data_IF_122569112122
#
_entry.id   IF_122569112122
#
_cell.length_a   1.000
_cell.length_b   1.000
_cell.length_c   1.000
_cell.angle_alpha   90.00
_cell.angle_beta   90.00
_cell.angle_gamma   90.00
#
_symmetry.space_group_name_H-M   'P 1'
#
loop_
_entity.id
_entity.type
_entity.pdbx_description
1 polymer ?
#
# COMPACT_ATOMS: atom_id res chain seq x y z
N UNK A 1 22.41 16.63 10.67
CA UNK A 1 21.44 15.88 9.68
C UNK A 1 21.04 17.06 8.33
N UNK A 2 20.76 17.12 6.75
CA UNK A 2 20.39 17.74 6.02
C UNK A 2 19.97 17.18 5.06
N UNK A 3 18.48 17.88 4.93
CA UNK A 3 17.76 16.92 3.63
C UNK A 3 18.12 17.79 2.21
N UNK A 4 17.50 17.01 1.17
CA UNK A 4 17.71 17.76 -0.19
C UNK A 4 17.75 19.24 0.00
N UNK A 5 16.09 19.49 -0.63
CA UNK A 5 16.29 21.04 -0.49
C UNK A 5 16.68 22.11 0.60
N UNK A 6 17.45 21.61 1.51
CA UNK A 6 18.18 22.25 2.37
C UNK A 6 19.98 22.16 2.08
N UNK A 7 20.04 21.22 1.61
CA UNK A 7 21.26 20.89 0.70
C UNK A 7 21.57 21.48 0.00
N UNK A 8 20.55 21.83 -1.00
CA UNK A 8 21.03 22.12 -2.27
C UNK A 8 20.65 23.79 -2.38
N UNK A 9 19.80 23.87 -1.68
CA UNK A 9 19.28 25.37 -1.07
C UNK A 9 18.32 25.82 -2.17
N UNK A 10 17.09 24.93 -2.71
CA UNK A 10 15.88 24.83 -3.30
C UNK A 10 15.24 25.76 -3.55
N UNK A 11 15.05 25.84 -2.26
CA UNK A 11 13.95 27.39 -1.24
C UNK A 11 15.16 28.59 -0.18
N UNK A 12 16.38 28.61 -0.59
CA UNK A 12 16.87 29.80 0.23
C UNK A 12 17.53 30.34 -1.27
N UNK A 13 18.09 31.60 -0.73
CA UNK A 13 18.51 32.35 -1.28
C UNK A 13 17.81 33.18 -2.70
N UNK A 14 18.30 34.40 -3.54
CA UNK A 14 17.91 34.82 -4.24
C UNK A 14 17.46 34.00 -5.49
N UNK A 15 18.28 33.14 -6.17
CA UNK A 15 17.56 32.52 -6.83
C UNK A 15 16.06 31.59 -7.22
N UNK A 16 16.20 31.33 -6.47
CA UNK A 16 14.72 30.78 -5.38
C UNK A 16 13.53 31.31 -5.34
N UNK A 17 13.80 32.83 -5.21
CA UNK A 17 12.50 33.04 -5.19
C UNK A 17 11.34 33.15 -6.00
N UNK A 18 11.23 33.02 -7.28
CA UNK A 18 10.49 32.13 -8.19
C UNK A 18 9.68 31.22 -7.23
N UNK A 19 10.59 30.35 -7.12
CA UNK A 19 10.02 29.20 -6.55
C UNK A 19 9.29 29.27 -5.03
N UNK A 20 9.62 29.92 -4.50
CA UNK A 20 8.95 30.13 -3.38
C UNK A 20 8.19 31.32 -3.58
N UNK A 21 7.72 32.02 -4.35
CA UNK A 21 6.77 32.64 -5.15
C UNK A 21 4.96 31.97 -5.11
N UNK A 22 5.23 30.62 -5.67
CA UNK A 22 4.79 30.14 -6.48
C UNK A 22 3.79 29.39 -5.15
N UNK A 23 5.24 29.13 -4.04
CA UNK A 23 4.20 28.20 -3.05
C UNK A 23 3.65 29.26 -1.79
N UNK A 24 4.28 30.08 -2.05
CA UNK A 24 3.94 31.07 -1.32
C UNK A 24 2.58 32.06 -1.47
N UNK A 25 2.14 31.48 -2.99
CA UNK A 25 0.46 31.78 -4.04
C UNK A 25 -0.08 30.44 -3.11
N UNK A 26 0.54 29.42 -2.70
CA UNK A 26 -0.43 28.22 -2.66
C UNK A 26 -0.43 28.37 -0.65
N UNK A 27 -0.41 29.83 -0.31
CA UNK A 27 -0.64 29.63 1.24
C UNK A 27 0.25 29.58 2.43
N UNK A 28 1.75 28.71 2.05
CA UNK A 28 2.80 28.62 2.11
C UNK A 28 3.72 29.58 3.07
N UNK A 29 4.39 29.91 4.12
CA UNK A 29 5.17 31.16 4.38
C UNK A 29 7.09 30.68 4.47
N UNK A 30 7.40 31.47 4.90
CA UNK A 30 9.22 31.22 4.76
C UNK A 30 9.43 30.44 5.80
N UNK A 31 8.70 30.24 7.08
CA UNK A 31 8.88 29.06 7.98
C UNK A 31 8.54 27.59 7.20
N UNK A 32 7.12 27.40 6.60
CA UNK A 32 7.22 25.83 6.18
C UNK A 32 7.87 25.92 4.98
N UNK A 33 8.51 26.35 4.23
CA UNK A 33 9.57 26.30 2.99
C UNK A 33 11.04 26.18 3.90
N UNK A 34 11.31 26.85 5.06
CA UNK A 34 12.44 26.00 5.64
C UNK A 34 12.48 24.81 6.10
N UNK A 35 11.42 23.73 6.45
CA UNK A 35 11.04 22.53 6.39
C UNK A 35 11.20 21.35 5.36
N UNK A 36 11.47 20.44 6.02
CA UNK A 36 11.19 19.63 4.69
C UNK A 36 10.12 19.11 4.47
N UNK A 37 9.90 19.79 3.22
CA UNK A 37 8.76 19.33 2.21
C UNK A 37 8.31 17.64 2.02
N UNK A 38 7.14 17.52 2.16
CA UNK A 38 6.95 15.69 2.18
C UNK A 38 5.66 15.54 1.32
N UNK A 39 6.28 14.94 0.11
CA UNK A 39 5.11 14.75 -0.32
C UNK A 39 3.99 13.72 0.27
N UNK A 40 2.55 13.71 0.36
CA UNK A 40 1.91 13.12 0.63
C UNK A 40 1.03 12.50 -0.67
N UNK A 41 0.76 11.20 -0.82
CA UNK A 41 0.65 10.53 -2.53
C UNK A 41 -0.68 10.05 -1.88
N UNK A 42 -1.69 10.79 -1.96
CA UNK A 42 -3.38 10.18 -1.88
C UNK A 42 -3.98 10.18 -3.12
N UNK A 43 -4.30 8.59 -3.27
CA UNK A 43 -5.09 7.79 -4.25
C UNK A 43 -6.58 7.88 -3.83
N UNK A 44 -6.61 8.56 -2.92
CA UNK A 44 -8.51 8.57 -2.68
C UNK A 44 -9.49 8.86 -3.71
N UNK A 45 -10.54 8.66 -4.39
CA UNK A 45 -11.53 8.69 -4.67
C UNK A 45 -12.97 7.95 -4.65
N UNK A 46 -14.26 8.24 -5.74
CA UNK A 46 -15.46 8.09 -4.80
C UNK A 46 -15.80 6.23 -5.86
N UNK A 47 -15.11 5.98 -6.37
CA UNK A 47 -14.94 4.91 -7.52
C UNK A 47 -14.34 3.60 -6.97
N UNK A 48 -13.59 3.69 -5.51
CA UNK A 48 -13.20 2.35 -5.50
C UNK A 48 -13.27 2.70 -3.79
N UNK A 49 -13.92 1.43 -3.18
CA UNK A 49 -13.92 1.17 -1.86
C UNK A 49 -13.03 1.25 -1.25
N UNK A 50 -11.97 0.55 -1.26
CA UNK A 50 -10.58 0.57 -0.93
C UNK A 50 -9.78 2.09 -0.58
N UNK A 51 -9.98 3.37 -1.49
CA UNK A 51 -9.82 4.54 -2.08
C UNK A 51 -10.44 5.39 -1.01
N UNK A 52 -11.82 5.17 -1.16
CA UNK A 52 -12.66 6.37 -0.56
C UNK A 52 -12.33 6.91 0.88
N UNK A 53 -11.86 6.39 1.82
CA UNK A 53 -11.49 6.91 2.97
C UNK A 53 -10.11 7.32 3.42
N UNK A 54 -9.38 7.48 2.26
CA UNK A 54 -8.04 7.72 2.04
C UNK A 54 -7.74 9.56 2.61
N UNK A 55 -8.49 9.90 2.21
CA UNK A 55 -8.40 11.62 2.64
C UNK A 55 -8.90 11.50 3.90
N UNK A 56 -9.41 11.09 5.19
CA UNK A 56 -9.36 11.00 6.29
C UNK A 56 -7.80 10.58 6.53
N UNK A 57 -7.16 9.64 6.08
CA UNK A 57 -6.47 9.31 6.66
C UNK A 57 -4.59 10.32 5.98
N UNK A 58 -5.05 10.70 5.24
CA UNK A 58 -3.77 12.12 4.81
C UNK A 58 -4.17 13.39 5.87
N UNK A 59 -5.40 13.41 6.04
CA UNK A 59 -5.58 14.21 6.85
C UNK A 59 -4.46 13.85 8.09
N UNK A 60 -4.60 12.15 8.98
CA UNK A 60 -4.20 12.47 10.11
C UNK A 60 -2.23 12.53 8.74
N UNK A 61 -2.04 12.09 8.04
CA UNK A 61 -0.45 11.77 8.03
C UNK A 61 0.12 13.75 8.06
N UNK A 62 -0.44 14.21 7.35
CA UNK A 62 -0.01 15.75 7.55
C UNK A 62 -0.69 16.00 8.69
N UNK A 63 -1.27 15.97 10.00
CA UNK A 63 -1.09 16.62 11.49
C UNK A 63 0.42 15.46 11.49
N UNK A 64 0.47 14.57 11.27
CA UNK A 64 1.94 14.12 11.50
C UNK A 64 2.83 14.72 11.53
N UNK A 65 2.98 15.15 9.91
CA UNK A 65 3.69 15.61 9.54
C UNK A 65 4.38 16.47 9.91
N UNK A 66 3.04 17.68 10.37
CA UNK A 66 3.53 19.20 11.05
C UNK A 66 3.98 18.91 12.03
N UNK A 67 3.47 18.06 13.62
CA UNK A 67 3.92 17.57 14.62
C UNK A 67 5.63 17.94 14.81
N UNK A 68 6.10 16.85 13.56
CA UNK A 68 7.60 16.40 13.43
C UNK A 68 8.49 17.83 12.46
N UNK A 69 7.43 18.71 12.38
CA UNK A 69 8.31 20.19 12.09
C UNK A 69 9.00 19.67 10.53
N UNK A 70 8.21 18.94 9.73
CA UNK A 70 8.18 18.89 8.33
C UNK A 70 6.58 19.83 7.67
N UNK A 71 6.56 20.15 5.99
CA UNK A 71 5.87 20.52 5.90
C UNK A 71 4.92 19.71 4.41
N UNK A 72 3.69 19.54 4.64
CA UNK A 72 2.81 18.45 3.78
C UNK A 72 2.59 18.99 2.86
N UNK A 73 3.05 18.13 1.54
CA UNK A 73 2.19 18.42 0.19
C UNK A 73 1.40 17.74 -0.39
N UNK A 74 -0.06 17.62 -0.49
CA UNK A 74 -0.75 16.04 -0.73
C UNK A 74 -0.61 16.99 -2.48
N UNK A 75 -0.67 15.58 -3.00
CA UNK A 75 -1.26 15.59 -4.16
C UNK A 75 -1.80 14.07 -4.62
N UNK A 76 -2.50 13.92 -5.68
CA UNK A 76 -3.36 13.19 -6.14
C UNK A 76 -2.10 11.78 -7.21
N UNK A 77 -2.91 10.65 -7.34
CA UNK A 77 -2.56 10.15 -8.71
C UNK A 77 -4.05 9.17 -9.13
N UNK A 78 -3.97 8.58 -9.77
CA UNK A 78 -4.90 7.60 -10.37
C UNK A 78 -5.40 6.31 -9.38
N UNK A 79 -6.13 5.92 -9.75
CA UNK A 79 -6.74 4.69 -8.91
C UNK A 79 -8.11 4.47 -9.45
N UNK A 80 -8.03 2.77 -9.49
CA UNK A 80 -8.90 2.33 -10.08
C UNK A 80 -9.20 1.11 -8.51
N UNK A 81 -10.60 0.53 -9.22
CA UNK A 81 -11.21 -0.91 -8.52
C UNK A 81 -10.98 -1.92 -9.88
N UNK A 82 -10.01 -3.16 -9.49
CA UNK A 82 -9.85 -4.03 -10.44
C UNK A 82 -11.57 -4.69 -10.37
N UNK A 83 -12.15 -5.10 -9.31
CA UNK A 83 -13.36 -5.45 -9.45
C UNK A 83 -14.17 -5.32 -10.21
N UNK A 84 -14.22 -4.19 -10.85
CA UNK A 84 -15.54 -3.13 -11.53
C UNK A 84 -15.58 -4.03 -13.15
N UNK A 85 -14.37 -3.71 -13.74
CA UNK A 85 -14.56 -4.26 -14.94
C UNK A 85 -14.20 -6.02 -15.43
N UNK A 86 -14.27 -6.69 -14.09
CA UNK A 86 -14.43 -8.29 -13.75
C UNK A 86 -15.28 -8.80 -15.43
N UNK A 87 -14.96 -9.66 -16.49
CA UNK A 87 -15.72 -9.71 -17.09
C UNK A 87 -15.96 -8.96 -18.53
N UNK A 88 -15.39 -7.47 -18.40
CA UNK A 88 -15.21 -7.07 -19.47
C UNK A 88 -13.70 -6.45 -20.26
N UNK A 89 -13.96 -6.27 -21.16
CA UNK A 89 -12.50 -5.72 -22.42
C UNK A 89 -11.89 -4.47 -21.68
N UNK A 90 -12.43 -3.88 -20.76
CA UNK A 90 -11.46 -2.80 -20.29
C UNK A 90 -10.32 -3.52 -18.84
N UNK A 91 -11.00 -4.68 -18.62
CA UNK A 91 -10.25 -5.62 -17.51
C UNK A 91 -8.48 -4.98 -17.62
N UNK A 92 -7.81 -4.91 -19.43
CA UNK A 92 -6.80 -5.15 -19.43
C UNK A 92 -6.52 -3.84 -19.50
N UNK A 93 -6.66 -3.07 -18.91
CA UNK A 93 -6.13 -1.47 -18.19
C UNK A 93 -5.54 -1.76 -17.40
N UNK A 94 -5.80 -2.91 -15.65
CA UNK A 94 -5.92 -2.77 -14.74
C UNK A 94 -4.28 -3.20 -14.42
N UNK A 95 -3.50 -3.76 -15.19
CA UNK A 95 -2.07 -4.17 -14.60
C UNK A 95 -1.78 -2.75 -14.98
N UNK A 96 -1.57 -2.33 -16.70
CA UNK A 96 -0.50 -0.87 -17.16
C UNK A 96 -0.90 0.31 -16.31
N UNK A 97 -2.08 0.46 -15.08
CA UNK A 97 -2.15 1.63 -14.28
C UNK A 97 -0.85 1.38 -13.25
N UNK A 98 -0.24 0.45 -13.19
CA UNK A 98 0.86 0.05 -12.20
C UNK A 98 1.59 1.27 -12.58
N UNK A 99 2.12 1.13 -13.98
CA UNK A 99 3.65 1.94 -14.68
C UNK A 99 2.85 3.42 -14.52
N UNK A 100 1.85 3.71 -15.06
CA UNK A 100 1.49 5.01 -14.89
C UNK A 100 1.24 6.02 -13.73
N UNK A 101 0.71 5.02 -12.83
CA UNK A 101 1.10 5.60 -11.24
C UNK A 101 2.62 6.25 -10.79
N UNK A 102 3.46 4.64 -10.95
CA UNK A 102 4.57 5.09 -10.88
C UNK A 102 5.51 6.28 -11.60
N UNK A 103 5.10 6.61 -12.77
CA UNK A 103 5.39 7.71 -13.43
C UNK A 103 4.82 9.50 -13.20
N UNK A 104 3.71 9.00 -12.50
CA UNK A 104 3.10 10.26 -11.93
C UNK A 104 3.63 10.58 -10.32
N UNK A 105 3.87 9.65 -9.74
CA UNK A 105 4.93 9.93 -8.37
C UNK A 105 6.22 10.47 -8.50
N UNK A 106 6.86 9.45 -9.75
CA UNK A 106 8.29 10.06 -9.83
C UNK A 106 7.87 11.69 -10.46
N UNK A 107 7.53 11.91 -11.42
CA UNK A 107 7.14 13.11 -12.02
C UNK A 107 6.86 14.29 -10.83
N UNK A 108 5.95 14.00 -10.41
CA UNK A 108 5.35 15.05 -9.22
C UNK A 108 6.39 15.07 -8.19
N UNK A 109 7.10 13.92 -7.65
CA UNK A 109 8.10 14.10 -6.70
C UNK A 109 9.33 15.14 -6.47
N UNK A 110 9.79 14.80 -7.90
CA UNK A 110 11.11 15.53 -8.27
C UNK A 110 11.16 16.99 -9.16
N UNK A 111 9.73 17.08 -9.74
CA UNK A 111 9.17 18.84 -10.02
C UNK A 111 9.11 19.78 -9.64
N UNK A 112 8.42 19.03 -8.17
CA UNK A 112 8.24 19.60 -7.10
C UNK A 112 9.09 20.14 -6.17
N UNK A 113 9.94 19.11 -6.28
CA UNK A 113 11.02 19.37 -5.46
C UNK A 113 11.17 18.74 -3.92
N UNK A 114 10.75 17.44 -3.84
CA UNK A 114 10.17 17.23 -2.50
C UNK A 114 11.11 16.42 -1.95
N UNK A 115 11.32 16.40 -0.69
CA UNK A 115 12.25 15.79 0.27
C UNK A 115 12.04 14.14 0.61
N UNK A 116 10.67 14.01 0.64
CA UNK A 116 10.23 12.75 0.87
C UNK A 116 8.94 12.90 0.85
N UNK A 117 8.57 11.22 1.25
CA UNK A 117 6.91 10.86 0.50
C UNK A 117 6.18 9.77 1.18
N UNK A 118 4.86 10.36 1.80
CA UNK A 118 4.42 9.25 2.05
C UNK A 118 3.08 8.39 1.12
N UNK A 119 3.03 7.36 1.24
CA UNK A 119 2.48 6.37 -0.39
C UNK A 119 1.19 6.36 0.33
N UNK A 120 0.16 6.57 0.34
CA UNK A 120 -1.57 6.45 0.05
C UNK A 120 -1.72 4.56 -0.66
N UNK A 121 -2.16 4.11 -0.48
CA UNK A 121 -3.10 3.42 -1.28
C UNK A 121 -3.44 2.05 -0.72
N UNK A 122 -4.14 1.67 -1.20
CA UNK A 122 -5.50 0.08 -0.50
C UNK A 122 -5.51 -0.61 -1.84
N UNK A 123 -5.66 -0.65 -2.87
CA UNK A 123 -5.76 -1.77 -3.80
C UNK A 123 -4.73 -2.20 -4.70
N UNK A 124 -5.04 -3.79 -5.38
CA UNK A 124 -4.09 -4.97 -6.09
C UNK A 124 -2.77 -3.51 -7.04
N UNK A 125 -2.76 -3.16 -7.85
CA UNK A 125 -1.93 -2.59 -8.68
C UNK A 125 -1.21 -1.11 -7.97
N UNK A 126 -2.22 -0.44 -7.63
CA UNK A 126 -2.12 1.00 -7.17
C UNK A 126 -0.62 0.51 -5.67
N UNK A 127 -0.88 -0.43 -5.15
CA UNK A 127 0.07 -0.23 -4.30
C UNK A 127 1.73 -0.50 -4.58
N UNK A 128 2.07 -1.44 -5.59
CA UNK A 128 3.53 -1.80 -6.26
C UNK A 128 3.88 -0.02 -7.42
N UNK A 129 2.35 0.39 -8.13
CA UNK A 129 2.84 1.78 -8.95
C UNK A 129 3.08 2.51 -7.79
N UNK A 130 2.71 2.77 -6.74
CA UNK A 130 3.19 4.14 -5.73
C UNK A 130 4.91 3.20 -5.34
N UNK A 131 4.80 2.33 -4.88
CA UNK A 131 6.12 1.83 -4.69
C UNK A 131 7.22 1.75 -5.58
N UNK A 132 6.95 1.88 -6.89
CA UNK A 132 7.95 1.96 -8.11
C UNK A 132 8.26 3.31 -7.93
N UNK A 133 7.33 4.24 -7.56
CA UNK A 133 7.34 5.36 -8.30
C UNK A 133 8.27 6.20 -7.44
N UNK A 134 8.13 5.70 -5.63
CA UNK A 134 8.83 6.03 -4.63
C UNK A 134 10.37 5.32 -4.86
N UNK A 135 10.63 4.13 -5.37
CA UNK A 135 12.23 3.53 -5.58
C UNK A 135 12.51 4.54 -6.79
N UNK A 136 11.72 5.19 -8.01
CA UNK A 136 12.39 5.70 -9.01
C UNK A 136 12.86 7.11 -8.70
N UNK A 137 11.71 8.02 -7.43
CA UNK A 137 12.40 9.27 -7.27
C UNK A 137 13.17 9.24 -6.56
N UNK A 138 13.74 8.48 -6.12
CA UNK A 138 14.67 8.23 -5.22
C UNK A 138 15.01 8.93 -3.70
N UNK A 139 13.81 8.82 -3.16
CA UNK A 139 13.36 10.01 -2.31
C UNK A 139 13.06 8.94 -0.96
N UNK A 140 13.27 9.29 0.57
CA UNK A 140 13.18 8.73 1.51
C UNK A 140 11.12 8.57 1.25
N UNK A 141 10.90 7.43 1.77
CA UNK A 141 9.58 7.16 1.52
C UNK A 141 9.06 6.55 2.40
N UNK A 142 7.56 6.46 2.62
CA UNK A 142 7.26 5.40 3.61
C UNK A 142 5.81 5.31 3.26
N UNK A 143 5.36 3.69 3.28
CA UNK A 143 4.01 3.09 2.65
C UNK A 143 2.91 3.49 4.28
N UNK A 144 1.43 3.40 3.98
CA UNK A 144 0.80 3.52 4.92
C UNK A 144 -0.71 2.79 3.90
N UNK A 145 -1.07 1.70 4.07
CA UNK A 145 -1.99 1.01 3.43
C UNK A 145 -3.26 1.40 4.10
N UNK A 146 -4.07 1.29 2.95
CA UNK A 146 -5.36 1.53 3.54
C UNK A 146 -6.63 0.86 4.73
N UNK A 147 -6.09 -0.85 4.42
CA UNK A 147 -6.56 -1.43 5.16
C UNK A 147 -7.41 -2.46 4.46
N UNK A 148 -8.29 -3.40 5.44
CA UNK A 148 -8.94 -4.07 4.79
C UNK A 148 -10.63 -3.54 5.63
N UNK A 149 -11.34 -3.80 4.76
CA UNK A 149 -12.91 -3.34 4.79
C UNK A 149 -13.19 -4.76 5.79
N UNK A 150 -14.22 -4.61 6.50
CA UNK A 150 -15.00 -5.47 7.13
C UNK A 150 -15.71 -6.74 6.42
N UNK A 151 -16.52 -7.47 7.22
CA UNK A 151 -17.05 -8.67 6.93
C UNK A 151 -18.19 -8.47 6.32
N UNK A 152 -19.41 -9.09 5.91
CA UNK A 152 -20.87 -9.11 6.21
C UNK A 152 -20.99 -11.02 7.10
N UNK A 153 -21.73 -11.15 7.42
CA UNK A 153 -22.53 -12.51 7.40
C UNK A 153 -23.73 -12.70 6.72
N UNK A 154 -23.62 -14.21 6.14
CA UNK A 154 -24.21 -14.73 4.87
C UNK A 154 -24.34 -16.24 5.38
N UNK A 155 -25.38 -16.85 5.62
CA UNK A 155 -25.89 -18.22 6.00
C UNK A 155 -25.03 -19.04 7.51
N UNK A 156 -25.03 -17.78 8.34
CA UNK A 156 -23.98 -18.31 9.81
C UNK A 156 -22.78 -18.17 9.51
N UNK A 157 -22.06 -18.18 8.16
CA UNK A 157 -20.29 -18.09 8.27
C UNK A 157 -20.18 -16.36 7.89
N UNK A 158 -18.77 -16.09 7.77
CA UNK A 158 -18.51 -14.69 7.14
C UNK A 158 -18.58 -14.95 5.61
N UNK A 159 -19.17 -13.50 4.94
CA UNK A 159 -18.39 -13.63 3.41
C UNK A 159 -18.02 -12.24 3.17
N UNK A 160 -17.41 -12.97 1.93
CA UNK A 160 -16.75 -12.12 1.70
C UNK A 160 -16.89 -11.98 -0.16
N UNK A 161 -15.62 -11.09 -0.76
CA UNK A 161 -15.93 -10.38 -2.38
C UNK A 161 -16.64 -11.89 -3.22
N UNK A 162 -15.54 -12.83 -3.26
CA UNK A 162 -15.73 -14.04 -3.65
C UNK A 162 -16.69 -15.25 -3.71
N UNK A 163 -17.58 -14.96 -2.43
CA UNK A 163 -18.87 -15.60 -2.65
C UNK A 163 -19.92 -15.49 -3.30
N UNK A 164 -19.93 -13.63 -3.67
CA UNK A 164 -20.62 -12.79 -4.51
C UNK A 164 -20.71 -13.62 -5.91
N UNK A 165 -19.17 -13.76 -6.49
CA UNK A 165 -18.18 -13.53 -7.46
C UNK A 165 -18.75 -15.39 -8.04
N UNK A 166 -19.05 -15.98 -7.06
CA UNK A 166 -19.10 -17.50 -6.63
C UNK A 166 -20.43 -17.81 -7.61
N UNK A 167 -21.59 -16.67 -6.88
CA UNK A 167 -22.73 -17.28 -7.38
C UNK A 167 -22.92 -16.32 -8.63
N UNK A 168 -22.05 -15.70 -8.90
CA UNK A 168 -22.51 -14.66 -10.62
C UNK A 168 -22.02 -15.74 -11.40
N UNK A 169 -20.49 -15.98 -11.28
CA UNK A 169 -20.24 -16.87 -12.41
C UNK A 169 -20.78 -17.76 -12.34
N UNK A 170 -21.08 -18.89 -11.15
CA UNK A 170 -21.57 -20.49 -11.07
C UNK A 170 -23.02 -20.10 -11.69
N UNK A 171 -23.47 -19.18 -11.28
CA UNK A 171 -25.13 -19.36 -11.87
C UNK A 171 -25.11 -19.65 -13.01
N UNK A 172 -24.41 -19.40 -13.88
CA UNK A 172 -24.89 -20.03 -15.44
C UNK A 172 -24.40 -21.69 -15.66
N UNK A 173 -23.99 -22.17 -14.59
CA UNK A 173 -23.80 -23.48 -14.82
C UNK A 173 -25.38 -24.43 -13.96
N UNK A 174 -25.88 -23.62 -13.33
CA UNK A 174 -26.62 -24.36 -12.09
C UNK A 174 -28.29 -24.14 -12.61
N UNK A 175 -29.62 -24.66 -12.24
CA UNK A 175 -30.91 -25.15 -12.36
C UNK A 175 -31.61 -23.97 -11.01
N UNK A 176 -30.79 -23.62 -10.36
CA UNK A 176 -31.45 -23.11 -8.96
C UNK A 176 -31.59 -21.24 -9.18
N UNK A 177 -32.19 -20.98 -8.16
CA UNK A 177 -32.78 -19.74 -8.00
C UNK A 177 -32.53 -19.02 -7.01
N UNK A 178 -31.00 -18.34 -7.43
CA UNK A 178 -30.06 -17.98 -6.87
C UNK A 178 -30.50 -16.07 -6.59
N UNK A 179 -31.22 -15.61 -6.88
CA UNK A 179 -31.57 -14.01 -7.04
C UNK A 179 -31.75 -13.43 -5.81
N UNK A 180 -32.75 -14.28 -4.91
CA UNK A 180 -31.93 -13.84 -3.66
C UNK A 180 -31.06 -13.64 -2.76
N UNK A 181 -30.49 -14.68 -3.02
CA UNK A 181 -29.13 -14.60 -2.52
C UNK A 181 -28.16 -13.96 -3.12
N UNK A 182 -28.06 -13.81 -4.30
CA UNK A 182 -26.95 -12.80 -5.46
C UNK A 182 -27.77 -11.32 -4.81
N UNK A 183 -28.98 -10.67 -4.47
CA UNK A 183 -29.18 -9.46 -3.99
C UNK A 183 -28.77 -9.31 -2.78
N UNK A 184 -28.83 -10.23 -1.58
CA UNK A 184 -28.73 -10.03 -0.24
C UNK A 184 -27.13 -9.95 -0.79
N UNK A 185 -26.25 -10.30 -0.98
CA UNK A 185 -24.98 -10.50 -1.35
C UNK A 185 -24.29 -8.97 -1.94
N UNK A 186 -24.81 -8.32 -3.46
CA UNK A 186 -24.85 -7.79 -3.46
C UNK A 186 -24.97 -6.10 -2.69
N UNK A 187 -25.95 -6.16 -1.56
CA UNK A 187 -26.30 -5.30 -0.98
C UNK A 187 -25.23 -5.31 0.36
N UNK A 188 -24.61 -5.93 0.82
CA UNK A 188 -23.95 -6.29 2.09
C UNK A 188 -23.03 -6.78 1.91
N UNK A 189 -22.03 -7.40 0.89
CA UNK A 189 -20.86 -8.30 0.90
C UNK A 189 -19.55 -7.36 1.20
N UNK A 190 -19.83 -5.95 0.71
CA UNK A 190 -18.74 -4.65 0.92
C UNK A 190 -19.33 -3.79 1.81
N UNK A 191 -19.26 -3.77 3.20
CA UNK A 191 -20.20 -3.47 4.31
C UNK A 191 -19.84 -1.87 4.42
N UNK A 192 -18.33 -1.51 3.62
CA UNK A 192 -17.62 -0.15 3.86
C UNK A 192 -16.39 -0.25 3.03
N UNK A 193 -15.62 0.83 3.83
CA UNK A 193 -14.59 1.60 3.16
C UNK A 193 -13.11 -0.21 3.07
N UNK A 194 -11.90 0.43 2.75
CA UNK A 194 -11.23 -0.68 2.70
C UNK A 194 -10.87 -1.94 1.52
N UNK A 195 -9.77 -2.62 1.27
CA UNK A 195 -9.45 -3.69 0.40
C UNK A 195 -10.26 -4.51 0.61
N UNK A 196 -10.65 -5.29 -0.17
CA UNK A 196 -11.10 -6.83 0.13
C UNK A 196 -10.98 -7.90 1.03
N UNK A 197 -11.74 -8.28 1.80
CA UNK A 197 -11.38 -8.68 3.03
C UNK A 197 -10.83 -9.98 2.82
N UNK A 198 -10.62 -10.91 1.90
CA UNK A 198 -9.51 -11.75 1.42
C UNK A 198 -8.22 -11.39 1.54
N UNK A 199 -7.57 -12.95 1.16
CA UNK A 199 -6.14 -12.52 0.82
C UNK A 199 -5.75 -12.76 -0.66
N UNK A 200 -6.38 -11.78 -1.51
CA UNK A 200 -6.30 -11.08 -2.81
C UNK A 200 -4.85 -10.51 -2.79
N UNK A 201 -4.94 -10.29 -3.79
CA UNK A 201 -3.70 -9.25 -4.62
C UNK A 201 -3.03 -7.67 -3.49
N UNK A 202 -4.38 -7.38 -3.09
CA UNK A 202 -4.02 -5.94 -2.06
C UNK A 202 -4.00 -6.38 -1.00
N UNK A 203 -4.34 -7.28 0.26
CA UNK A 203 -4.28 -7.51 1.18
C UNK A 203 -2.62 -8.41 1.04
N UNK A 204 -2.16 -8.85 0.18
CA UNK A 204 -1.09 -9.52 -0.31
C UNK A 204 -0.11 -8.36 -0.38
N UNK A 205 -0.25 -7.25 -0.65
CA UNK A 205 0.96 -6.17 -1.44
C UNK A 205 0.54 -5.52 -0.04
N UNK A 206 0.00 -5.04 0.68
CA UNK A 206 -0.20 -4.71 1.89
C UNK A 206 0.91 -5.29 2.55
N UNK A 207 0.19 -6.50 3.19
CA UNK A 207 1.53 -7.24 4.22
C UNK A 207 2.73 -7.34 3.48
N UNK A 208 3.13 -7.63 2.02
CA UNK A 208 4.42 -7.14 2.07
C UNK A 208 4.84 -6.09 1.95
N UNK A 209 4.29 -4.91 1.86
CA UNK A 209 5.18 -3.44 1.84
C UNK A 209 5.30 -3.56 3.12
N UNK A 210 4.72 -4.43 4.26
CA UNK A 210 5.30 -4.14 6.10
C UNK A 210 6.59 -5.36 6.06
N UNK A 211 6.25 -6.01 5.37
CA UNK A 211 7.66 -7.36 5.27
C UNK A 211 8.51 -6.73 4.99
N UNK A 212 8.57 -6.03 3.45
CA UNK A 212 10.16 -5.67 2.84
C UNK A 212 10.59 -4.19 3.34
N UNK A 213 9.90 -3.75 4.71
CA UNK A 213 10.23 -2.53 5.78
C UNK A 213 10.19 -1.11 4.99
N UNK A 214 8.83 -1.36 4.12
CA UNK A 214 7.98 0.01 3.76
C UNK A 214 7.24 0.77 4.36
N UNK A 215 6.50 -0.25 5.56
CA UNK A 215 5.73 0.18 6.52
C UNK A 215 5.62 0.00 7.94
N UNK A 216 4.97 0.71 8.52
CA UNK A 216 5.70 0.67 10.13
C UNK A 216 4.68 -0.57 10.59
N UNK A 217 5.29 -1.48 11.38
CA UNK A 217 5.37 -2.56 12.17
C UNK A 217 3.81 -2.76 12.53
N UNK A 218 2.95 -3.68 12.14
CA UNK A 218 1.29 -3.65 12.10
C UNK A 218 0.54 -2.97 11.71
N UNK A 219 0.99 -2.19 10.83
CA UNK A 219 -0.12 -1.55 10.10
C UNK A 219 -0.82 -2.16 8.84
N UNK A 220 -0.40 -2.62 7.87
CA UNK A 220 -0.92 -3.46 6.54
C UNK A 220 -2.26 -3.87 7.32
N UNK A 221 -2.40 -4.59 8.02
CA UNK A 221 -3.95 -5.27 8.90
C UNK A 221 -4.49 -4.84 9.29
N UNK A 222 -4.53 -3.44 9.65
CA UNK A 222 -5.50 -2.99 10.82
C UNK A 222 -6.31 -2.75 9.85
N UNK A 223 -8.09 -2.74 10.24
CA UNK A 223 -9.17 -2.90 9.08
C UNK A 223 -9.31 -1.22 9.12
N UNK A 224 -9.88 -0.84 7.67
CA UNK A 224 -9.97 0.64 7.39
C UNK A 224 -10.30 1.52 8.51
N UNK A 225 -11.75 1.13 9.06
CA UNK A 225 -13.15 1.46 9.92
C UNK A 225 -12.06 1.44 11.21
N UNK A 226 -10.96 1.05 11.94
CA UNK A 226 -10.86 1.31 13.48
C UNK A 226 -9.99 2.48 13.36
N UNK A 227 -9.97 3.25 14.53
CA UNK A 227 -9.28 4.35 14.99
C UNK A 227 -7.21 4.06 15.07
N UNK A 228 -7.28 2.79 15.34
CA UNK A 228 -6.15 2.51 15.01
C UNK A 228 -5.33 2.56 13.64
N UNK A 229 -6.14 2.92 12.70
CA UNK A 229 -5.69 2.88 11.41
C UNK A 229 -5.26 4.87 11.29
N UNK A 230 -5.71 5.51 11.46
CA UNK A 230 -5.74 6.62 12.47
C UNK A 230 -4.36 6.83 12.63
N UNK A 231 -3.93 6.36 13.85
CA UNK A 231 -3.08 6.20 15.17
C UNK A 231 -1.74 6.12 14.12
N UNK A 232 -2.25 4.99 13.51
CA UNK A 232 -0.60 4.79 12.13
C UNK A 232 -0.64 5.92 11.16
N UNK A 233 -1.30 5.66 10.54
CA UNK A 233 -1.10 7.00 9.93
C UNK A 233 -0.87 8.74 10.20
N UNK A 234 -1.21 8.97 11.62
CA UNK A 234 -0.67 9.85 12.18
C UNK A 234 1.11 9.78 12.72
N UNK A 235 1.56 8.40 13.05
CA UNK A 235 2.95 8.07 13.51
C UNK A 235 3.64 7.88 11.95
N UNK A 236 3.41 7.13 11.03
CA UNK A 236 3.26 7.82 9.76
C UNK A 236 3.86 8.71 8.98
N UNK A 237 3.22 9.87 9.45
CA UNK A 237 3.61 11.26 9.06
C UNK A 237 4.44 11.70 9.84
N UNK A 238 4.75 11.01 11.39
CA UNK A 238 5.90 11.55 11.52
C UNK A 238 6.77 10.96 11.68
N UNK A 239 7.21 9.74 11.06
CA UNK A 239 7.93 9.12 10.81
C UNK A 239 8.95 9.56 9.46
N UNK A 240 7.84 9.82 8.61
CA UNK A 240 8.98 10.37 7.51
C UNK A 240 9.86 11.34 7.46
N UNK A 241 9.19 12.01 8.16
CA UNK A 241 9.74 13.69 8.69
C UNK A 241 11.62 13.43 9.39
N UNK A 242 11.49 12.24 9.91
CA UNK A 242 12.63 11.26 10.77
C UNK A 242 13.52 10.70 9.45
N UNK A 243 12.64 9.90 8.76
CA UNK A 243 13.46 9.33 7.35
C UNK A 243 14.30 10.63 6.42
N UNK A 244 13.33 11.71 6.45
CA UNK A 244 14.36 12.57 5.65
C UNK A 244 15.69 13.04 5.98
N UNK A 245 15.46 13.30 7.67
CA UNK A 245 16.60 13.71 8.32
C UNK A 245 17.79 12.50 8.25
N UNK A 246 17.20 10.87 8.09
CA UNK A 246 18.27 10.02 8.25
C UNK A 246 18.62 9.54 7.02
N UNK A 247 17.98 10.51 6.10
CA UNK A 247 18.28 10.27 4.15
C UNK A 247 18.00 8.79 4.21
N UNK A 248 17.10 8.06 4.24
CA UNK A 248 17.10 6.87 4.22
C UNK A 248 15.35 6.53 3.27
N UNK A 249 15.83 5.90 2.20
CA UNK A 249 15.34 5.99 1.00
C UNK A 249 15.11 4.50 0.99
N UNK A 250 13.85 3.93 -0.02
CA UNK A 250 13.92 2.42 -0.67
C UNK A 250 14.91 2.01 -0.64
N UNK A 251 15.72 2.37 -1.25
CA UNK A 251 16.77 1.85 -1.82
C UNK A 251 18.28 1.25 -1.09
N UNK A 252 17.86 2.03 0.53
CA UNK A 252 19.00 1.72 1.91
C UNK A 252 18.06 0.82 2.67
N UNK A 253 16.47 0.47 2.72
CA UNK A 253 16.04 -0.15 3.16
C UNK A 253 15.56 -1.58 2.24
N UNK A 254 15.02 -1.67 1.27
CA UNK A 254 14.93 -3.33 0.69
C UNK A 254 16.26 -3.18 -0.48
N UNK A 255 16.71 -4.78 0.46
CA UNK A 255 17.95 -5.46 0.03
C UNK A 255 17.39 -6.67 -1.11
N UNK A 256 17.96 -7.69 -1.20
CA UNK A 256 17.63 -8.74 -1.54
C UNK A 256 16.75 -9.54 -0.60
N UNK A 257 17.40 -9.59 0.69
CA UNK A 257 17.07 -10.46 1.72
C UNK A 257 15.67 -10.16 2.01
N UNK A 258 15.50 -8.67 2.00
CA UNK A 258 13.99 -7.97 2.47
C UNK A 258 13.03 -8.62 1.12
N UNK A 259 13.65 -8.67 -0.07
CA UNK A 259 13.16 -9.41 -1.17
C UNK A 259 12.66 -10.86 -0.55
N UNK A 260 13.57 -11.26 -0.43
CA UNK A 260 13.32 -13.09 -0.31
C UNK A 260 12.21 -12.98 1.08
N UNK A 261 12.20 -11.94 1.66
CA UNK A 261 11.42 -12.45 2.95
C UNK A 261 10.19 -11.80 2.96
N UNK A 262 9.82 -10.75 1.53
CA UNK A 262 8.52 -10.69 0.69
C UNK A 262 8.45 -12.19 0.27
N UNK A 263 8.98 -13.00 -0.42
CA UNK A 263 8.91 -14.40 -0.74
C UNK A 263 8.00 -15.01 -0.35
N UNK A 264 9.02 -15.28 1.05
CA UNK A 264 8.55 -15.96 2.25
C UNK A 264 7.34 -15.72 2.60
N UNK A 265 7.31 -14.78 3.02
CA UNK A 265 5.78 -14.11 3.63
C UNK A 265 4.46 -14.37 2.43
N UNK A 266 4.71 -13.92 1.36
CA UNK A 266 4.19 -14.80 0.30
C UNK A 266 3.20 -16.09 0.34
N UNK A 267 4.54 -16.64 0.56
CA UNK A 267 4.09 -18.08 0.68
C UNK A 267 3.65 -18.34 1.73
N UNK A 268 3.79 -18.10 2.97
CA UNK A 268 3.55 -18.29 4.10
C UNK A 268 1.95 -18.12 4.59
N UNK A 269 1.77 -17.11 3.83
CA UNK A 269 0.08 -16.31 3.60
C UNK A 269 -0.40 -16.76 2.92
N UNK A 270 -0.05 -17.58 1.63
CA UNK A 270 -0.64 -17.91 0.58
C UNK A 270 -1.24 -17.09 -0.35
N UNK A 271 -0.32 -15.79 -0.36
CA UNK A 271 -0.62 -14.65 -1.43
C UNK A 271 -0.73 -14.75 -2.33
N UNK A 272 -1.34 -13.95 -3.54
CA UNK A 272 -1.96 -13.78 -4.68
C UNK A 272 -0.65 -13.96 -5.44
N UNK A 273 -0.76 -14.78 -6.77
CA UNK A 273 0.50 -15.21 -7.44
C UNK A 273 0.96 -13.61 -8.21
N UNK A 274 0.30 -12.72 -7.99
CA UNK A 274 0.54 -11.21 -9.05
C UNK A 274 1.58 -10.96 -7.95
N UNK A 275 1.63 -10.97 -6.33
CA UNK A 275 2.86 -10.60 -6.38
C UNK A 275 4.19 -11.07 -6.51
N UNK A 276 4.20 -12.30 -7.39
CA UNK A 276 5.77 -12.92 -8.31
C UNK A 276 5.91 -11.63 -8.86
N UNK A 277 4.76 -10.77 -9.82
CA UNK A 277 4.96 -10.25 -10.70
C UNK A 277 5.61 -8.43 -10.32
N UNK A 278 5.00 -8.13 -9.06
CA UNK A 278 5.57 -7.00 -8.28
C UNK A 278 6.87 -6.91 -7.54
N UNK A 279 6.78 -8.05 -7.27
CA UNK A 279 8.50 -8.08 -6.25
C UNK A 279 9.63 -7.92 -7.35
N UNK A 280 9.49 -8.59 -8.30
CA UNK A 280 10.08 -8.74 -9.88
C UNK A 280 10.48 -7.47 -9.95
N UNK A 281 9.41 -6.96 -10.66
CA UNK A 281 9.23 -5.28 -10.98
C UNK A 281 10.30 -4.32 -9.99
N UNK A 282 9.81 -4.21 -8.44
CA UNK A 282 10.30 -3.77 -7.65
C UNK A 282 12.30 -4.02 -7.79
N UNK A 283 12.38 -5.78 -7.78
CA UNK A 283 13.72 -6.45 -7.36
C UNK A 283 14.26 -4.96 -8.79
N UNK A 284 13.76 -5.44 -9.95
CA UNK A 284 14.19 -4.86 -11.45
C UNK A 284 14.51 -2.83 -11.17
N UNK A 285 13.61 -2.13 -10.53
CA UNK A 285 13.69 -0.43 -10.47
C UNK A 285 14.97 -0.48 -8.98
N UNK A 286 15.05 -1.53 -8.40
CA UNK A 286 15.99 -1.45 -7.67
C UNK A 286 17.95 -1.84 -7.62
N UNK A 287 17.78 -2.39 -8.93
CA UNK A 287 19.01 -2.97 -9.38
C UNK A 287 19.41 -4.31 -8.44
N UNK A 288 18.28 -4.97 -8.39
CA UNK A 288 18.65 -6.32 -7.21
C UNK A 288 18.19 -7.55 -8.34
N UNK A 289 19.39 -8.33 -8.17
CA UNK A 289 18.92 -9.71 -8.47
C UNK A 289 17.87 -10.98 -8.36
N UNK A 290 16.85 -10.72 -8.50
CA UNK A 290 15.40 -11.56 -7.96
C UNK A 290 14.38 -12.26 -9.62
N UNK A 291 14.51 -13.63 -9.43
CA UNK A 291 13.82 -14.23 -10.72
C UNK A 291 12.81 -15.67 -9.96
N UNK A 292 12.79 -16.28 -10.91
CA UNK A 292 11.54 -17.23 -10.98
C UNK A 292 12.59 -18.23 -10.25
N UNK A 293 13.65 -18.77 -9.82
CA UNK A 293 14.15 -19.85 -9.17
C UNK A 293 14.12 -19.45 -7.87
N UNK A 294 14.24 -18.47 -7.40
CA UNK A 294 14.03 -17.98 -6.28
C UNK A 294 12.52 -17.75 -5.37
N UNK A 295 12.10 -17.72 -6.00
CA UNK A 295 10.01 -18.13 -5.64
C UNK A 295 10.34 -19.83 -5.90
N UNK A 296 10.60 -20.45 -6.89
CA UNK A 296 10.82 -21.85 -6.53
C UNK A 296 10.93 -22.59 -5.77
N UNK A 297 12.61 -22.01 -5.43
CA UNK A 297 13.28 -22.63 -3.70
C UNK A 297 12.56 -22.50 -2.87
N UNK A 298 12.19 -21.05 -2.73
CA UNK A 298 11.62 -20.51 -1.10
C UNK A 298 10.14 -21.84 -1.53
N UNK A 299 9.19 -21.86 -1.99
CA UNK A 299 8.23 -22.47 -2.13
C UNK A 299 7.90 -24.33 -2.02
N UNK A 300 9.10 -24.32 -2.11
CA UNK A 300 9.48 -25.66 -1.50
C UNK A 300 9.62 -25.95 -0.10
N UNK A 301 10.15 -25.09 0.85
CA UNK A 301 10.92 -25.06 1.74
C UNK A 301 9.51 -24.45 3.03
N UNK A 302 8.63 -23.26 2.49
CA UNK A 302 7.78 -22.56 3.69
C UNK A 302 6.95 -23.32 3.44
N UNK A 303 6.34 -23.36 4.58
CA UNK A 303 4.90 -23.59 4.73
C UNK A 303 4.27 -22.81 4.61
N UNK A 304 2.35 -23.12 4.18
CA UNK A 304 1.20 -22.23 4.56
C UNK A 304 0.90 -22.05 5.95
N UNK A 305 0.62 -21.06 6.38
CA UNK A 305 0.55 -20.93 7.72
C UNK A 305 -0.83 -20.26 7.86
N UNK A 306 -1.13 -19.34 6.75
CA UNK A 306 -2.31 -18.56 6.66
C UNK A 306 -3.53 -19.53 6.62
N UNK A 307 -5.45 -18.80 6.94
CA UNK A 307 -6.15 -19.62 6.37
C UNK A 307 -7.16 -18.92 6.39
N UNK A 308 -6.61 -17.56 5.90
CA UNK A 308 -7.33 -16.47 5.33
C UNK A 308 -8.10 -16.91 4.03
N UNK A 309 -9.40 -16.78 3.54
CA UNK A 309 -9.55 -16.80 1.78
C UNK A 309 -8.69 -16.30 1.25
N UNK A 310 -8.57 -17.13 0.02
CA UNK A 310 -9.45 -18.46 -0.33
C UNK A 310 -9.12 -19.78 0.47
N UNK A 311 -7.69 -19.64 1.01
CA UNK A 311 -7.44 -21.00 1.31
C UNK A 311 -8.09 -21.87 2.48
N UNK A 312 -8.47 -20.97 3.36
CA UNK A 312 -9.31 -21.00 4.66
C UNK A 312 -10.86 -20.61 5.03
N UNK A 313 -11.35 -20.25 5.94
CA UNK A 313 -11.98 -19.85 6.23
C UNK A 313 -12.12 -18.05 6.99
N UNK A 314 -11.50 -17.87 7.37
CA UNK A 314 -10.37 -16.63 7.98
C UNK A 314 -10.41 -15.35 7.15
N UNK A 315 -10.66 -14.32 7.78
CA UNK A 315 -10.54 -13.20 6.93
C UNK A 315 -9.28 -12.51 7.31
N UNK A 316 -8.79 -11.05 7.04
CA UNK A 316 -7.30 -10.35 7.05
C UNK A 316 -8.16 -9.82 8.35
N UNK A 317 -9.38 -9.41 8.71
CA UNK A 317 -9.64 -8.75 9.56
C UNK A 317 -9.08 -9.70 11.26
N UNK A 318 -9.65 -11.29 10.76
CA UNK A 318 -9.07 -12.40 11.73
C UNK A 318 -7.29 -12.61 12.00
N UNK A 319 -6.70 -12.37 10.91
CA UNK A 319 -5.57 -12.32 11.23
C UNK A 319 -5.24 -11.11 11.53
N UNK A 320 -5.77 -9.92 11.77
CA UNK A 320 -4.99 -8.70 12.14
C UNK A 320 -5.13 -9.08 14.06
N UNK A 321 -6.47 -9.83 14.06
CA UNK A 321 -6.73 -9.86 15.76
C UNK A 321 -5.99 -11.30 15.72
N UNK A 322 -5.43 -11.76 15.36
CA UNK A 322 -4.04 -13.07 15.65
C UNK A 322 -3.18 -12.52 15.63
N UNK A 323 -3.04 -11.21 15.30
CA UNK A 323 -1.38 -10.12 15.76
C UNK A 323 -0.95 -9.62 14.13
N UNK A 324 -1.60 -10.13 13.16
CA UNK A 324 -1.27 -9.66 12.36
C UNK A 324 0.05 -9.68 11.45
N UNK A 325 1.02 -8.96 10.71
CA UNK A 325 1.89 -9.28 10.25
C UNK A 325 3.30 -9.66 11.18
N UNK A 326 3.41 -9.13 12.07
CA UNK A 326 4.44 -9.64 13.25
C UNK A 326 4.57 -10.59 13.72
N UNK A 327 3.06 -11.19 13.57
CA UNK A 327 2.31 -12.39 14.01
C UNK A 327 3.63 -13.62 13.09
N UNK A 328 2.87 -13.55 11.86
CA UNK A 328 3.23 -13.94 10.77
C UNK A 328 4.84 -14.06 10.44
N UNK A 329 5.30 -13.08 10.73
CA UNK A 329 6.77 -13.05 10.78
C UNK A 329 7.35 -13.70 11.92
N UNK A 330 7.15 -13.59 12.92
CA UNK A 330 7.29 -14.77 14.13
C UNK A 330 7.04 -16.05 14.23
N UNK A 331 5.70 -16.46 13.42
CA UNK A 331 6.04 -18.10 12.99
C UNK A 331 7.03 -18.42 11.62
N UNK A 332 7.22 -17.80 10.70
CA UNK A 332 8.07 -17.78 10.16
C UNK A 332 9.77 -17.75 10.33
N UNK A 333 9.77 -17.18 11.24
CA UNK A 333 11.13 -16.38 12.00
C UNK A 333 12.34 -17.36 11.70
N UNK A 334 12.18 -18.52 11.47
CA UNK A 334 13.43 -19.92 10.58
C UNK A 334 13.20 -19.69 9.33
N UNK A 335 13.00 -19.30 8.69
CA UNK A 335 12.64 -18.97 7.09
C UNK A 335 13.31 -17.36 6.88
N UNK A 336 13.17 -16.68 7.79
CA UNK A 336 13.21 -15.24 7.25
C UNK A 336 15.04 -14.78 7.74
N UNK A 337 15.79 -14.11 7.01
CA UNK A 337 16.43 -13.26 7.07
C UNK A 337 16.16 -11.85 7.80
N UNK A 338 16.57 -12.46 9.53
CA UNK A 338 16.60 -11.17 10.57
C UNK A 338 17.22 -10.37 10.47
N UNK A 339 18.78 -10.21 9.52
CA UNK A 339 19.24 -9.14 9.78
C UNK A 339 19.22 -8.53 8.56
N UNK A 340 17.57 -8.63 7.65
CA UNK A 340 17.28 -7.17 6.84
C UNK A 340 16.59 -6.30 7.73
N UNK A 341 16.94 -4.68 7.37
CA UNK A 341 16.79 -3.66 7.98
C UNK A 341 15.04 -3.63 7.71
#
# INVERSE_FOLDING_TARGET
MTWRSKRLGLFSGRGSASRRAIYKGCGYDDEDLSRPLIGVVNTANDAGLGHVHLDRLAARVKAGILQAGGTPFEFSTIATCGAVPIGTPHLRYELVIRDVIASSVEIMANVQLLDGLVLLASCDSIIPGVLIGAIRSGLPSIFLSGGPQLVTRFEGRQAVMSELDQLVFGAQYGDEDVSAKLRYLEDNVCPGPGACALMGTANTMQILAEGIGMSLPGSATVPAVYAEKERFATRTGRRIVDMVKEDLTPRKIISRENLLNGITLTMGIAGSTNAVLHLLSLARDLDIDLDLDDFDRISREVPVISRVIPTGKATVVDLHHAGGVPAIMGELGEYLHGGAL
#
